data_IF_377021161520
#
_entry.id   IF_377021161520
#
_cell.length_a   1.000
_cell.length_b   1.000
_cell.length_c   1.000
_cell.angle_alpha   90.00
_cell.angle_beta   90.00
_cell.angle_gamma   90.00
#
_symmetry.space_group_name_H-M   'P 1'
#
loop_
_entity.id
_entity.type
_entity.pdbx_description
1 polymer ?
#
# COMPACT_ATOMS: atom_id res chain seq x y z
N UNK A 1 -21.87 -5.80 -18.87
CA UNK A 1 -20.14 -5.86 -18.24
C UNK A 1 -19.72 -4.71 -18.28
N UNK A 2 -19.81 -3.96 -18.58
CA UNK A 2 -19.11 -2.40 -18.82
C UNK A 2 -19.32 -1.67 -17.04
N UNK A 3 -20.28 -1.75 -16.54
CA UNK A 3 -20.33 -0.99 -15.39
C UNK A 3 -19.07 -1.55 -14.24
N UNK A 4 -19.32 -2.84 -14.24
CA UNK A 4 -18.59 -3.38 -13.14
C UNK A 4 -16.82 -2.55 -13.11
N UNK A 5 -16.42 -3.00 -14.56
CA UNK A 5 -14.96 -2.47 -14.96
C UNK A 5 -14.57 -1.47 -14.71
N UNK A 6 -15.70 -0.48 -15.10
CA UNK A 6 -15.75 1.30 -14.60
C UNK A 6 -16.00 1.56 -13.17
N UNK A 7 -16.05 0.67 -12.52
CA UNK A 7 -16.43 0.85 -11.06
C UNK A 7 -14.89 0.38 -10.29
N UNK A 8 -14.44 -0.78 -10.49
CA UNK A 8 -13.01 -0.97 -10.95
C UNK A 8 -11.68 -0.11 -10.96
N UNK A 9 -11.90 0.55 -11.83
CA UNK A 9 -11.18 1.50 -12.96
C UNK A 9 -11.13 2.74 -11.98
N UNK A 10 -12.34 3.24 -11.57
CA UNK A 10 -12.62 4.18 -10.53
C UNK A 10 -12.13 3.64 -8.92
N UNK A 11 -12.45 3.30 -8.39
CA UNK A 11 -11.27 2.57 -7.40
C UNK A 11 -9.91 2.74 -7.37
N UNK A 12 -9.68 1.64 -8.29
CA UNK A 12 -7.80 2.08 -8.70
C UNK A 12 -7.21 3.43 -8.96
N UNK A 13 -7.74 4.29 -9.48
CA UNK A 13 -7.81 5.62 -10.10
C UNK A 13 -7.93 6.42 -8.59
N UNK A 14 -8.83 6.39 -7.74
CA UNK A 14 -9.54 7.02 -6.27
C UNK A 14 -8.27 6.63 -4.86
N UNK A 15 -7.86 5.52 -5.05
CA UNK A 15 -7.09 5.11 -4.50
C UNK A 15 -5.36 5.25 -4.16
N UNK A 16 -5.09 6.02 -5.47
CA UNK A 16 -3.96 6.73 -5.84
C UNK A 16 -3.75 7.31 -5.02
N UNK A 17 -4.85 8.73 -4.92
CA UNK A 17 -4.38 10.11 -3.76
C UNK A 17 -3.84 9.40 -2.35
N UNK A 18 -4.77 8.24 -1.70
CA UNK A 18 -4.48 7.60 -0.61
C UNK A 18 -2.68 7.07 -0.49
N UNK A 19 -2.65 6.54 -1.64
CA UNK A 19 -1.30 6.05 -1.55
C UNK A 19 -0.23 6.87 -1.57
N UNK A 20 -0.14 8.09 -2.36
CA UNK A 20 0.27 9.05 -2.49
C UNK A 20 0.48 9.57 -0.86
N UNK A 21 -0.35 10.13 -0.19
CA UNK A 21 -0.68 10.61 1.09
C UNK A 21 0.40 9.63 2.36
N UNK A 22 0.28 8.38 2.03
CA UNK A 22 0.94 7.32 3.05
C UNK A 22 2.31 6.95 2.51
N UNK A 23 2.95 7.53 1.24
CA UNK A 23 4.09 7.35 0.74
C UNK A 23 4.78 8.90 1.28
N UNK A 24 4.14 10.00 1.19
CA UNK A 24 4.68 11.32 1.61
C UNK A 24 4.88 11.47 3.59
N UNK A 25 3.69 11.13 3.91
CA UNK A 25 4.17 10.44 5.31
C UNK A 25 5.03 9.60 6.01
N UNK A 26 5.18 8.51 4.78
CA UNK A 26 7.10 7.62 4.99
C UNK A 26 7.94 8.66 4.98
N UNK A 27 7.91 9.29 4.13
CA UNK A 27 9.39 10.34 4.20
C UNK A 27 9.14 11.35 5.27
N UNK A 28 7.89 11.91 5.62
CA UNK A 28 7.84 12.57 6.50
C UNK A 28 8.54 11.61 8.28
N UNK A 29 8.44 10.69 8.12
CA UNK A 29 9.07 10.01 9.00
C UNK A 29 10.45 9.60 8.94
N UNK A 30 10.96 9.46 8.29
CA UNK A 30 12.52 9.04 7.93
C UNK A 30 12.79 10.55 7.85
N UNK A 31 12.48 11.50 7.57
CA UNK A 31 13.21 12.87 8.32
C UNK A 31 13.30 13.32 9.73
N UNK A 32 12.26 13.11 10.55
CA UNK A 32 11.96 12.96 12.05
C UNK A 32 13.00 11.75 12.68
N UNK A 33 13.06 10.87 12.19
CA UNK A 33 13.79 9.08 12.74
C UNK A 33 14.76 8.98 12.25
N UNK A 34 15.78 8.61 12.87
CA UNK A 34 16.94 7.67 12.21
C UNK A 34 16.74 6.30 10.64
N UNK A 35 15.58 6.29 10.76
CA UNK A 35 14.90 5.55 9.73
C UNK A 35 15.40 6.00 8.16
N UNK A 36 16.41 5.03 7.47
CA UNK A 36 16.32 4.85 6.06
C UNK A 36 15.02 4.59 5.37
N UNK A 37 15.27 5.02 3.98
CA UNK A 37 14.44 4.65 3.00
C UNK A 37 14.15 3.33 2.88
N UNK A 38 15.08 2.26 2.93
CA UNK A 38 15.13 0.60 3.07
C UNK A 38 14.87 0.17 4.16
N UNK A 39 15.09 0.79 5.41
CA UNK A 39 14.83 0.66 7.23
C UNK A 39 13.53 0.77 7.79
N UNK A 40 12.69 1.44 6.52
CA UNK A 40 11.00 1.84 7.27
C UNK A 40 10.14 0.67 6.48
N UNK A 41 9.65 -0.46 6.82
CA UNK A 41 9.22 -1.43 6.50
C UNK A 41 7.80 -1.11 6.67
N UNK A 42 6.66 -2.17 6.06
CA UNK A 42 5.09 -1.88 6.43
C UNK A 42 5.00 -2.14 7.85
N UNK A 43 5.44 -3.41 8.83
CA UNK A 43 5.28 -3.72 9.61
C UNK A 43 5.70 -2.15 10.90
N UNK A 44 6.92 -1.47 10.67
CA UNK A 44 7.42 -0.83 11.24
C UNK A 44 6.66 0.42 11.57
N UNK A 45 6.14 0.90 10.08
CA UNK A 45 5.31 1.98 10.13
C UNK A 45 3.74 1.93 10.48
N UNK A 46 3.63 0.36 10.51
CA UNK A 46 2.29 -0.06 11.59
C UNK A 46 2.83 0.37 12.75
N UNK A 47 3.70 -0.87 13.36
CA UNK A 47 3.95 -0.28 14.74
C UNK A 47 3.73 1.22 15.25
N UNK A 48 4.48 1.82 14.71
CA UNK A 48 4.91 3.28 15.11
C UNK A 48 3.55 4.01 14.89
N UNK A 49 2.06 4.20 13.95
CA UNK A 49 1.98 5.02 13.43
C UNK A 49 0.17 4.46 13.84
N UNK A 50 0.09 2.80 13.88
CA UNK A 50 -0.98 2.20 14.36
C UNK A 50 -1.25 0.86 14.77
N UNK A 51 -0.42 1.15 15.97
CA UNK A 51 -0.21 -0.06 16.75
C UNK A 51 -1.48 -0.52 17.15
N UNK A 52 -2.80 0.17 16.98
CA UNK A 52 -3.70 -0.71 17.10
C UNK A 52 -4.13 -2.09 15.92
N UNK A 53 -3.51 -2.18 14.72
CA UNK A 53 -3.62 -2.71 14.04
C UNK A 53 -2.62 -4.44 14.08
N UNK A 54 -1.58 -4.33 15.24
CA UNK A 54 -0.57 -5.09 15.42
C UNK A 54 -1.42 -6.31 15.69
N UNK A 55 -2.45 -6.38 16.73
CA UNK A 55 -3.15 -7.06 17.19
C UNK A 55 -4.03 -8.03 16.12
N UNK A 56 -4.50 -7.25 14.93
CA UNK A 56 -4.87 -7.54 13.63
C UNK A 56 -3.81 -8.44 13.22
N UNK A 57 -3.10 -8.01 12.84
CA UNK A 57 -1.47 -8.62 12.02
C UNK A 57 -1.29 -10.04 13.24
N UNK A 58 -1.31 -9.75 14.10
CA UNK A 58 -0.81 -11.35 14.78
C UNK A 58 -2.18 -12.31 14.68
N UNK A 59 -3.02 -11.71 14.71
CA UNK A 59 -4.03 -12.55 14.75
C UNK A 59 -4.55 -13.18 12.94
N UNK A 60 -3.75 -12.44 11.62
CA UNK A 60 -3.34 -12.71 10.61
C UNK A 60 -2.26 -13.85 10.44
N UNK A 61 -1.57 -13.78 11.44
CA UNK A 61 -0.53 -15.30 11.64
C UNK A 61 -0.88 -16.27 11.66
N UNK A 62 -1.84 -16.40 12.57
CA UNK A 62 -2.07 -17.71 13.34
C UNK A 62 -3.61 -18.34 12.23
N UNK A 63 -3.96 -17.86 10.90
CA UNK A 63 -4.53 -18.55 10.12
C UNK A 63 -4.38 -18.39 8.94
N UNK A 64 -3.68 -17.05 8.69
CA UNK A 64 -3.10 -17.09 7.09
C UNK A 64 -1.70 -17.25 6.50
N UNK A 65 -1.11 -17.85 5.72
CA UNK A 65 0.17 -17.77 4.43
C UNK A 65 1.02 -17.43 5.59
N UNK A 66 1.90 -17.71 6.25
CA UNK A 66 3.21 -16.88 6.99
C UNK A 66 4.02 -16.07 6.11
N UNK A 67 4.88 -16.99 5.41
CA UNK A 67 5.85 -16.57 4.35
C UNK A 67 5.26 -15.64 3.37
N UNK A 68 3.94 -15.49 3.20
CA UNK A 68 3.28 -14.07 2.40
C UNK A 68 3.55 -13.21 3.05
N UNK A 69 2.84 -13.36 4.68
CA UNK A 69 2.67 -11.51 5.38
C UNK A 69 4.19 -11.26 5.74
N UNK A 70 5.19 -12.16 5.78
CA UNK A 70 6.60 -12.03 6.15
C UNK A 70 7.35 -11.02 5.15
N UNK A 71 6.82 -11.84 3.79
CA UNK A 71 7.11 -10.81 2.45
C UNK A 71 6.35 -9.62 2.24
N UNK A 72 5.27 -9.42 2.63
CA UNK A 72 4.37 -8.04 2.30
C UNK A 72 4.75 -7.22 4.07
N UNK A 73 5.27 -7.55 4.46
CA UNK A 73 5.39 -6.57 5.69
C UNK A 73 6.52 -5.90 6.15
N UNK A 74 7.53 -6.88 5.15
CA UNK A 74 8.94 -6.81 5.57
C UNK A 74 9.56 -5.59 4.26
N UNK A 75 8.25 -5.81 3.07
CA UNK A 75 8.59 -4.47 1.99
C UNK A 75 9.33 -3.25 2.46
N UNK A 76 9.64 -2.26 2.00
CA UNK A 76 10.11 -1.51 1.96
C UNK A 76 9.11 -0.24 1.85
N UNK A 77 8.16 0.63 2.95
CA UNK A 77 7.07 1.46 2.37
C UNK A 77 7.20 2.18 1.64
N UNK A 78 8.61 2.77 1.50
CA UNK A 78 8.76 4.26 0.36
C UNK A 78 9.43 3.58 -1.05
N UNK A 79 8.99 2.11 -1.31
CA UNK A 79 9.38 1.30 -2.48
C UNK A 79 8.24 1.15 -3.18
N UNK A 80 7.68 0.06 -2.63
CA UNK A 80 6.52 -0.50 -3.13
C UNK A 80 5.21 0.93 -2.97
N UNK A 81 5.46 1.03 -2.17
CA UNK A 81 3.40 1.93 -2.25
C UNK A 81 3.85 3.11 -3.53
N UNK A 82 4.75 3.98 -3.87
CA UNK A 82 4.85 4.59 -5.33
C UNK A 82 4.71 3.61 -6.20
N UNK A 83 5.23 2.47 -6.49
CA UNK A 83 4.84 1.66 -7.58
C UNK A 83 3.40 0.91 -7.87
N UNK A 84 2.55 0.75 -6.43
CA UNK A 84 1.57 -0.03 -6.73
C UNK A 84 0.45 1.72 -6.98
N UNK A 85 0.56 2.75 -7.11
CA UNK A 85 0.20 3.99 -7.28
C UNK A 85 0.66 4.05 -8.85
N UNK A 86 1.48 3.83 -9.21
CA UNK A 86 1.79 3.80 -10.94
C UNK A 86 1.42 2.81 -11.56
N UNK A 87 1.23 1.61 -11.06
CA UNK A 87 0.58 0.14 -11.44
C UNK A 87 -1.07 0.48 -11.53
N UNK A 88 -1.42 0.86 -10.01
CA UNK A 88 -2.83 1.29 -9.79
C UNK A 88 -3.48 2.15 -10.66
N UNK A 89 -2.78 3.06 -11.06
CA UNK A 89 -3.28 4.57 -12.32
C UNK A 89 -3.35 4.10 -13.41
N UNK A 90 -2.38 3.18 -14.32
CA UNK A 90 -1.95 2.80 -15.48
C UNK A 90 -3.05 1.62 -15.71
N UNK A 91 -3.39 0.74 -14.68
CA UNK A 91 -4.16 -0.23 -15.01
C UNK A 91 -5.97 0.39 -15.06
N UNK A 92 -6.03 1.71 -13.95
CA UNK A 92 -7.43 2.40 -14.13
C UNK A 92 -7.49 3.05 -15.05
N UNK A 93 -6.69 3.73 -15.89
CA UNK A 93 -6.85 4.41 -17.38
C UNK A 93 -6.96 3.24 -18.37
N UNK A 94 -6.10 2.12 -18.36
CA UNK A 94 -6.20 1.62 -19.24
C UNK A 94 -7.68 0.47 -19.20
N UNK A 95 -8.19 0.23 -18.30
CA UNK A 95 -9.04 -0.44 -18.23
C UNK A 95 -10.43 1.32 -18.26
N UNK A 96 -10.42 1.94 -18.41
CA UNK A 96 -11.07 2.95 -19.04
C UNK A 96 -11.29 3.00 -20.29
N UNK A 97 -9.74 3.39 -20.76
CA UNK A 97 -9.42 3.31 -22.32
C UNK A 97 -10.47 2.45 -22.98
N UNK A 98 -10.20 0.92 -22.33
CA UNK A 98 -11.14 0.29 -23.27
C UNK A 98 -12.34 0.20 -23.05
N UNK A 99 -13.27 0.51 -22.21
CA UNK A 99 -14.33 0.70 -22.27
C UNK A 99 -15.16 1.48 -22.98
N UNK A 100 -14.57 2.59 -23.39
CA UNK A 100 -14.58 3.89 -24.35
C UNK A 100 -14.67 3.23 -25.56
#
# INVERSE_FOLDING_TARGET
MSSLFKVIALICIWSTPIQIFVFLWGIWITIETEYTFYSLTNLKFIELKFHFLISFIHWLYTWFWEPYLDFVLSLPLLIHQPIKAIFSTLIGFWILKKLD
#
